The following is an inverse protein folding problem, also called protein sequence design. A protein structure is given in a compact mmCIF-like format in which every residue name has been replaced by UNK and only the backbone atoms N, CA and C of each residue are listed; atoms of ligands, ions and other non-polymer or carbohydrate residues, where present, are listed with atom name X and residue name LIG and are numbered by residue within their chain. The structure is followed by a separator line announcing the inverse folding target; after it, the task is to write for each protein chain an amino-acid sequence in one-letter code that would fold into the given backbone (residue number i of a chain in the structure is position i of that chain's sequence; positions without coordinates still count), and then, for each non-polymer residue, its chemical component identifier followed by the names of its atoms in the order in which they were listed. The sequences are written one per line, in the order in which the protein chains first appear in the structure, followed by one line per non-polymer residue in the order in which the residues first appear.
data_IF_748167883977
#
_entry.id   IF_748167883977
#
_cell.length_a   1.000
_cell.length_b   1.000
_cell.length_c   1.000
_cell.angle_alpha   90.00
_cell.angle_beta   90.00
_cell.angle_gamma   90.00
#
_symmetry.space_group_name_H-M   'P 1'
#
loop_
_entity.id
_entity.type
_entity.pdbx_description
1 polymer ?
#
# COMPACT_ATOMS: atom_id res chain seq x y z
N UNK A 1 -2.79 18.08 -10.94
CA UNK A 1 -3.85 16.79 -10.53
C UNK A 1 -2.76 16.10 -9.58
N UNK A 2 -4.33 16.28 -8.28
CA UNK A 2 -3.86 15.27 -7.59
C UNK A 2 -3.49 14.18 -7.64
N UNK A 3 -2.38 13.36 -6.96
CA UNK A 3 -1.96 11.84 -6.56
C UNK A 3 -2.85 11.03 -5.59
N UNK A 4 -2.90 9.51 -5.88
CA UNK A 4 -3.15 8.45 -5.04
C UNK A 4 -1.93 8.83 -4.10
N UNK A 5 -2.31 8.46 -2.89
CA UNK A 5 -1.28 8.18 -1.86
C UNK A 5 -1.60 6.72 -1.50
N UNK A 6 -0.28 5.68 -1.44
CA UNK A 6 -0.01 4.90 -0.89
C UNK A 6 0.56 4.80 0.11
N UNK A 7 0.02 3.93 1.40
CA UNK A 7 0.83 3.97 2.75
C UNK A 7 1.11 2.79 2.93
N UNK A 8 2.38 2.39 3.27
CA UNK A 8 3.06 0.54 3.10
C UNK A 8 3.95 1.22 4.07
N UNK A 9 4.52 -0.53 4.94
CA UNK A 9 5.68 -0.26 6.44
C UNK A 9 6.62 -0.32 5.58
N UNK A 10 7.33 0.41 5.68
CA UNK A 10 8.74 0.68 5.27
C UNK A 10 9.62 0.10 6.72
N UNK A 11 9.51 -0.43 6.95
CA UNK A 11 10.54 -1.47 8.15
C UNK A 11 10.10 -3.24 7.40
N UNK A 12 9.05 -3.28 6.87
CA UNK A 12 9.04 -4.90 6.00
C UNK A 12 9.60 -4.93 4.85
N UNK A 13 10.48 -6.03 4.39
CA UNK A 13 11.17 -6.78 3.08
C UNK A 13 9.92 -6.66 2.26
N UNK A 14 9.14 -7.37 2.75
CA UNK A 14 8.07 -7.86 1.35
C UNK A 14 7.36 -6.80 1.14
N UNK A 15 6.75 -5.46 2.29
CA UNK A 15 5.91 -4.53 1.60
C UNK A 15 6.70 -2.96 0.92
N UNK A 16 8.37 -3.31 1.35
CA UNK A 16 9.02 -2.40 0.54
C UNK A 16 9.36 -3.32 -1.08
N UNK A 17 9.67 -4.46 -1.25
CA UNK A 17 9.45 -5.06 -2.53
C UNK A 17 7.57 -4.56 -3.58
N UNK A 18 6.75 -4.86 -2.76
CA UNK A 18 5.50 -4.39 -3.71
C UNK A 18 5.14 -3.50 -3.38
N UNK A 19 5.39 -2.35 -2.78
CA UNK A 19 6.02 -0.80 -2.67
C UNK A 19 6.59 -0.14 -4.61
N UNK A 20 7.56 -1.02 -4.45
CA UNK A 20 8.82 -1.29 -5.67
C UNK A 20 8.24 -1.65 -6.95
N UNK A 21 7.52 -2.47 -6.72
CA UNK A 21 6.44 -3.28 -8.01
C UNK A 21 5.40 -2.27 -8.39
N UNK A 22 4.67 -1.53 -7.29
CA UNK A 22 3.80 -0.83 -7.80
C UNK A 22 4.14 0.27 -8.50
N UNK A 23 5.58 0.89 -7.76
CA UNK A 23 6.35 2.06 -8.50
C UNK A 23 6.78 1.77 -9.87
N UNK A 24 7.07 0.81 -9.86
CA UNK A 24 7.35 0.22 -11.93
C UNK A 24 6.06 0.51 -12.29
N UNK A 25 5.32 -0.13 -12.12
CA UNK A 25 3.99 -0.08 -13.18
C UNK A 25 3.36 0.98 -12.98
N UNK A 26 3.66 2.42 -12.12
CA UNK A 26 3.04 3.01 -12.44
C UNK A 26 3.72 4.21 -13.11
N UNK A 27 4.00 4.00 -14.59
CA UNK A 27 4.70 4.67 -15.43
C UNK A 27 4.25 6.40 -15.74
N UNK A 28 3.18 6.65 -15.47
CA UNK A 28 2.74 8.09 -15.26
C UNK A 28 2.79 8.59 -14.09
N UNK A 29 3.33 8.36 -13.21
CA UNK A 29 3.64 8.76 -11.54
C UNK A 29 2.10 9.15 -10.88
N UNK A 30 0.89 8.73 -10.64
CA UNK A 30 -0.34 8.96 -10.43
C UNK A 30 -0.47 8.08 -9.00
N UNK A 31 1.02 7.82 -8.60
CA UNK A 31 0.63 7.23 -6.86
C UNK A 31 1.76 7.74 -6.29
N UNK A 32 1.52 8.21 -4.94
CA UNK A 32 2.83 8.51 -4.54
C UNK A 32 2.80 7.38 -3.01
N UNK A 33 4.05 7.12 -3.12
CA UNK A 33 4.25 5.88 -2.30
C UNK A 33 5.03 6.36 -1.23
N UNK A 34 4.43 6.17 0.07
CA UNK A 34 5.06 6.95 0.90
C UNK A 34 5.32 5.77 2.34
N UNK A 35 6.17 5.43 3.40
CA UNK A 35 5.96 4.47 4.31
C UNK A 35 5.60 5.32 5.46
N UNK A 36 4.56 4.63 6.11
CA UNK A 36 3.87 5.14 7.28
C UNK A 36 4.43 5.74 8.52
N UNK A 37 6.05 5.28 8.75
CA UNK A 37 7.01 5.70 9.75
C UNK A 37 7.64 7.28 9.20
N UNK A 38 7.17 7.49 7.88
CA UNK A 38 7.27 8.93 7.60
C UNK A 38 6.41 10.31 8.34
N UNK A 39 7.00 11.30 9.40
CA UNK A 39 5.99 11.91 10.09
C UNK A 39 5.03 12.96 9.17
N UNK A 40 3.55 12.78 9.78
CA UNK A 40 2.75 13.25 9.22
C UNK A 40 1.70 12.47 8.13
N UNK A 41 2.52 11.48 7.81
CA UNK A 41 1.88 10.52 6.46
C UNK A 41 0.17 9.86 6.82
N UNK A 42 0.28 9.03 8.33
CA UNK A 42 -1.05 9.14 8.72
C UNK A 42 -1.72 9.77 8.73
N UNK A 43 -1.49 10.87 9.63
CA UNK A 43 -2.53 11.57 9.89
C UNK A 43 -3.23 13.04 8.74
N UNK A 44 -1.84 12.49 7.86
CA UNK A 44 -2.61 13.52 6.63
C UNK A 44 -3.59 12.86 5.67
N UNK A 45 -3.74 11.78 5.63
CA UNK A 45 -5.35 10.70 5.34
C UNK A 45 -6.39 10.81 6.34
N UNK A 46 -6.59 11.05 7.46
CA UNK A 46 -6.78 10.75 8.73
C UNK A 46 -6.76 9.69 9.16
N UNK A 47 -5.62 8.74 9.53
CA UNK A 47 -5.48 7.75 10.11
C UNK A 47 -4.71 7.56 10.91
N UNK A 48 -4.74 6.54 12.04
CA UNK A 48 -3.70 6.63 13.85
C UNK A 48 -2.66 5.80 12.80
N UNK A 49 -1.47 5.91 13.58
CA UNK A 49 -0.42 4.71 13.58
C UNK A 49 -0.40 3.96 13.33
N UNK A 50 -1.38 3.15 14.39
CA UNK A 50 -1.87 1.91 14.76
C UNK A 50 -2.59 1.31 14.23
N UNK A 51 -3.75 1.99 13.09
CA UNK A 51 -4.23 1.54 11.87
C UNK A 51 -3.22 1.08 10.70
N UNK A 52 -2.06 1.72 10.40
CA UNK A 52 -1.06 2.22 9.36
C UNK A 52 -0.90 0.56 9.60
N UNK A 53 -0.40 -0.11 10.70
CA UNK A 53 0.61 -0.76 11.33
C UNK A 53 0.37 -1.82 11.08
N UNK A 54 -1.21 -1.97 10.94
CA UNK A 54 -2.42 -3.25 10.62
C UNK A 54 -2.57 -3.85 9.49
N UNK A 55 -2.23 -2.69 8.21
CA UNK A 55 -2.48 -2.85 7.10
C UNK A 55 -2.08 -1.82 6.21
N UNK A 56 -1.64 -2.03 5.04
CA UNK A 56 -1.47 -0.84 3.87
C UNK A 56 -2.77 -0.24 3.50
N UNK A 57 -2.28 0.75 2.70
CA UNK A 57 -3.54 1.68 2.61
C UNK A 57 -3.37 2.42 1.46
N UNK A 58 -4.77 2.97 0.96
CA UNK A 58 -4.13 3.48 -0.28
C UNK A 58 -5.59 4.59 -0.35
N UNK A 59 -5.34 6.10 -0.70
CA UNK A 59 -6.26 7.11 -0.73
C UNK A 59 -6.24 7.69 -2.16
N UNK A 60 -7.39 7.80 -2.88
CA UNK A 60 -7.86 7.79 -3.98
C UNK A 60 -7.86 9.61 -4.42
N UNK A 61 -7.32 10.28 -5.55
CA UNK A 61 -7.82 11.14 -5.95
C UNK A 61 -8.45 12.16 -5.16
N UNK A 62 -9.79 11.38 -5.16
CA UNK A 62 -11.04 11.75 -4.83
C UNK A 62 -11.38 11.51 -2.66
N UNK A 63 -10.39 11.19 -2.01
CA UNK A 63 -10.15 10.80 -1.46
C UNK A 63 -10.69 10.07 -0.30
N UNK A 64 -11.10 8.73 -1.01
CA UNK A 64 -11.84 7.45 -1.26
C UNK A 64 -10.61 6.57 -0.15
N UNK A 65 -10.96 5.70 0.87
CA UNK A 65 -9.15 4.96 1.24
C UNK A 65 -9.64 3.32 1.63
N UNK A 66 -8.80 2.98 0.79
CA UNK A 66 -9.19 1.42 0.84
C UNK A 66 -8.08 0.76 1.88
N UNK A 67 -8.30 -0.02 1.97
CA UNK A 67 -7.16 -1.23 3.36
C UNK A 67 -6.81 -2.62 2.93
N UNK A 68 -6.09 -3.14 3.34
CA UNK A 68 -5.42 -4.20 3.01
C UNK A 68 -5.18 -4.41 1.45
N UNK A 69 -5.80 -5.78 0.74
CA UNK A 69 -6.08 -6.50 -0.46
C UNK A 69 -6.48 -5.04 -1.34
N UNK A 70 -7.94 -4.37 -0.87
CA UNK A 70 -8.36 -3.33 -1.58
C UNK A 70 -7.28 -2.29 -2.13
N UNK A 71 -6.53 -1.56 -1.26
CA UNK A 71 -5.33 -0.83 -1.53
C UNK A 71 -4.79 -0.95 -2.50
N UNK A 72 -4.00 -2.99 -2.54
CA UNK A 72 -3.78 -3.18 -3.59
C UNK A 72 -4.23 -3.53 -4.86
N UNK A 73 -5.07 -3.85 -4.73
CA UNK A 73 -6.49 -3.73 -6.03
C UNK A 73 -6.42 -2.44 -6.85
N UNK A 74 -6.70 -1.72 -6.01
CA UNK A 74 -6.44 -0.01 -5.77
C UNK A 74 -5.75 0.39 -6.79
N UNK A 75 -4.19 0.17 -6.21
CA UNK A 75 -2.95 0.84 -6.25
C UNK A 75 -2.82 0.40 -8.00
N UNK A 76 -2.54 -1.04 -8.15
CA UNK A 76 -3.14 -1.55 -9.52
C UNK A 76 -3.81 -1.43 -10.60
N UNK A 77 -4.81 -1.00 -10.02
CA UNK A 77 -6.00 -0.24 -10.98
C UNK A 77 -5.37 1.28 -11.53
N UNK A 78 -4.96 1.74 -10.64
CA UNK A 78 -4.57 3.38 -10.74
C UNK A 78 -3.28 3.10 -11.57
N UNK A 79 -2.39 2.21 -10.84
CA UNK A 79 -0.82 2.23 -11.76
C UNK A 79 -0.83 1.72 -13.30
N UNK A 80 -1.50 0.69 -13.67
CA UNK A 80 -1.69 0.49 -14.64
C UNK A 80 -3.16 1.51 -15.73
N UNK A 81 -3.97 1.85 -14.85
CA UNK A 81 -5.27 2.55 -15.97
C UNK A 81 -5.91 1.93 -16.13
N UNK A 82 -5.91 0.29 -15.26
CA UNK A 82 -7.09 -0.66 -16.00
C UNK A 82 -7.85 -0.75 -14.84
N UNK A 83 -9.28 -0.98 -14.82
CA UNK A 83 -10.04 -0.96 -13.98
C UNK A 83 -10.00 -2.38 -13.78
N UNK A 84 -9.90 -3.32 -14.39
CA UNK A 84 -9.67 -4.66 -13.97
C UNK A 84 -9.07 -5.20 -12.31
N UNK A 85 -8.08 -4.99 -11.87
CA UNK A 85 -7.85 -5.20 -10.57
C UNK A 85 -9.00 -4.79 -9.50
N UNK A 86 -9.03 -3.82 -9.70
CA UNK A 86 -10.34 -3.01 -8.52
C UNK A 86 -11.51 -4.19 -8.86
N UNK A 87 -12.10 -4.32 -10.07
CA UNK A 87 -13.44 -4.86 -10.18
C UNK A 87 -13.61 -6.22 -9.74
N UNK A 88 -12.55 -7.12 -10.13
CA UNK A 88 -12.18 -8.27 -9.51
C UNK A 88 -12.24 -8.17 -7.78
N UNK A 89 -11.50 -7.46 -7.04
CA UNK A 89 -11.77 -7.36 -6.09
C UNK A 89 -12.89 -6.62 -5.46
N UNK A 90 -13.74 -6.34 -6.22
CA UNK A 90 -15.12 -5.85 -6.20
C UNK A 90 -16.29 -7.27 -5.82
N UNK A 91 -15.65 -8.28 -7.07
CA UNK A 91 -16.55 -8.88 -7.07
C UNK A 91 -17.19 -10.25 -5.71
N UNK A 92 -17.89 -10.31 -5.80
CA UNK A 92 -18.13 -11.78 -4.71
C UNK A 92 -17.65 -12.90 -4.78
N UNK A 93 -16.79 -13.12 -3.69
CA UNK A 93 -16.46 -14.55 -3.38
C UNK A 93 -14.63 -14.09 -3.59
N UNK A 94 -14.48 -13.11 -4.85
CA UNK A 94 -12.95 -12.73 -4.79
C UNK A 94 -12.32 -11.98 -3.71
N UNK A 95 -13.07 -10.96 -3.42
CA UNK A 95 -12.73 -10.45 -1.84
C UNK A 95 -12.48 -10.82 -0.62
N UNK A 96 -13.46 -12.19 -0.75
CA UNK A 96 -13.08 -12.84 0.57
C UNK A 96 -11.81 -13.32 0.37
N UNK A 97 -12.06 -14.23 -0.65
CA UNK A 97 -10.28 -14.60 -0.69
C UNK A 97 -9.18 -14.07 -0.94
N UNK A 98 -9.09 -13.03 -1.24
CA UNK A 98 -8.09 -12.03 -1.43
C UNK A 98 -7.94 -11.24 -0.26
N UNK A 99 -9.17 -10.84 0.43
CA UNK A 99 -8.90 -10.59 1.94
C UNK A 99 -8.19 -12.00 2.83
N UNK A 100 -8.27 -13.08 2.61
CA UNK A 100 -7.84 -13.79 3.72
C UNK A 100 -6.97 -14.00 3.21
N UNK A 101 -6.19 -14.20 2.18
CA UNK A 101 -4.85 -14.31 1.50
C UNK A 101 -3.93 -12.93 2.49
N UNK A 102 -4.93 -11.68 2.38
CA UNK A 102 -3.96 -10.53 2.60
C UNK A 102 -3.42 -11.05 4.43
N UNK A 103 -4.49 -11.35 4.90
CA UNK A 103 -4.80 -11.64 6.46
C UNK A 103 -3.38 -12.49 6.69
N UNK A 104 -3.02 -13.41 6.23
CA UNK A 104 -2.10 -14.79 5.54
C UNK A 104 -0.86 -13.84 5.87
N UNK A 105 -0.57 -13.36 4.67
CA UNK A 105 0.55 -12.43 4.48
C UNK A 105 0.72 -11.43 5.24
N UNK A 106 -0.01 -10.90 5.76
CA UNK A 106 0.21 -10.08 7.03
C UNK A 106 0.67 -10.40 8.13
N UNK A 107 0.12 -11.70 8.66
CA UNK A 107 0.70 -12.62 9.80
C UNK A 107 2.10 -12.82 9.63
N UNK A 108 2.70 -13.20 8.32
CA UNK A 108 3.92 -13.68 7.92
C UNK A 108 5.03 -12.72 7.34
N UNK A 109 4.46 -11.56 7.11
CA UNK A 109 5.07 -10.87 6.65
C UNK A 109 6.17 -10.36 6.82
N UNK A 110 6.83 -10.36 7.82
CA UNK A 110 8.07 -10.49 8.46
C UNK A 110 9.07 -11.33 8.30
N UNK A 111 8.48 -12.65 8.07
CA UNK A 111 9.34 -13.69 7.48
C UNK A 111 9.54 -14.08 5.30
N UNK A 112 8.47 -13.19 5.39
CA UNK A 112 8.48 -13.64 3.68
C UNK A 112 9.94 -12.86 2.99
N UNK A 113 10.27 -12.98 2.30
CA UNK A 113 11.60 -12.36 1.82
C UNK A 113 11.14 -11.80 1.21
N UNK A 114 12.30 -10.31 0.61
CA UNK A 114 11.73 -9.10 -0.11
C UNK A 114 13.10 -8.32 -0.26
N UNK A 115 12.92 -6.54 -0.16
CA UNK A 115 14.08 -6.18 -0.65
C UNK A 115 14.66 -5.68 0.79
N UNK A 116 15.60 -5.13 0.66
CA UNK A 116 15.92 -4.38 1.75
C UNK A 116 14.55 -3.61 2.35
N UNK A 117 14.45 -3.36 3.41
CA UNK A 117 13.66 -2.55 4.03
C UNK A 117 13.92 -0.88 3.53
N UNK A 118 12.98 -0.15 3.17
CA UNK A 118 12.57 1.21 2.84
C UNK A 118 13.40 1.61 4.22
N UNK A 119 13.24 2.15 5.13
CA UNK A 119 13.50 2.58 6.44
C UNK A 119 15.08 2.76 6.53
N UNK A 120 15.35 1.09 6.49
CA UNK A 120 17.31 1.61 6.44
C UNK A 120 17.76 1.80 5.20
N UNK A 121 17.09 2.02 3.75
CA UNK A 121 17.70 2.55 2.59
C UNK A 121 17.53 4.11 2.74
N UNK A 122 16.77 4.56 3.60
CA UNK A 122 15.94 6.05 3.82
C UNK A 122 15.88 6.71 4.82
N UNK A 123 16.79 6.30 6.14
CA UNK A 123 16.71 6.62 7.51
C UNK A 123 15.68 7.83 7.63
N UNK A 124 16.10 8.56 7.10
CA UNK A 124 15.25 10.29 6.95
C UNK A 124 14.01 10.01 6.76
N UNK A 125 13.19 9.09 5.62
CA UNK A 125 11.76 9.14 5.37
C UNK A 125 11.21 8.60 6.65
N UNK A 126 11.54 7.78 7.45
CA UNK A 126 10.96 6.82 8.92
C UNK A 126 11.59 7.69 10.15
N UNK A 127 11.79 8.93 9.99
CA UNK A 127 11.99 9.74 11.09
C UNK A 127 11.34 10.35 11.96
N UNK A 128 10.40 10.06 12.98
CA UNK A 128 8.97 10.43 13.46
C UNK A 128 9.59 11.60 14.49
#
# INVERSE_FOLDING_TARGET
MSQALLIFDGTCDFCTRAARWIKKLDRQQRIRIEPFQKAGIPESVGLTYAQCEQAAWLQTSDGTLWRGAGSVNAALSIATGNRLPLSLYQTWGIRQIQDSVYKLIVKYRHRIPGDTPHCQQFPADCAR
#
